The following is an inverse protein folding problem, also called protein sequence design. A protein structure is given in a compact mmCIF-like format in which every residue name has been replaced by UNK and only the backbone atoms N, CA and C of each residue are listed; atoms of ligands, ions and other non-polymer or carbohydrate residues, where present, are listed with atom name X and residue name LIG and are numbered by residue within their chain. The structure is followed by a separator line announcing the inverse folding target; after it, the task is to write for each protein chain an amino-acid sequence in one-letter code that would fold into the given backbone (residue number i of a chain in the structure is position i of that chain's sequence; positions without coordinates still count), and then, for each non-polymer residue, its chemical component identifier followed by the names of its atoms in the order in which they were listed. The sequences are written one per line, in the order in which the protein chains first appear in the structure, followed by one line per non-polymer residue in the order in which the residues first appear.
data_IF_142890745706
#
_entry.id   IF_142890745706
#
_cell.length_a   1.000
_cell.length_b   1.000
_cell.length_c   1.000
_cell.angle_alpha   90.00
_cell.angle_beta   90.00
_cell.angle_gamma   90.00
#
_symmetry.space_group_name_H-M   'P 1'
#
loop_
_entity.id
_entity.type
_entity.pdbx_description
1 polymer ?
#
# COMPACT_ATOMS: atom_id res chain seq x y z
N UNK A 1 -15.96 3.76 -0.85
CA UNK A 1 -16.58 4.58 0.00
C UNK A 1 -15.70 6.05 -0.21
N UNK A 2 -16.35 6.84 -1.28
CA UNK A 2 -15.98 8.57 -1.61
C UNK A 2 -16.89 9.22 -0.25
N UNK A 3 -15.38 9.58 0.21
CA UNK A 3 -15.70 10.67 1.48
C UNK A 3 -14.70 12.13 0.76
N UNK A 4 -15.16 13.05 0.75
CA UNK A 4 -14.39 14.47 0.35
C UNK A 4 -13.34 14.20 -1.11
N UNK A 5 -13.66 13.67 -1.91
CA UNK A 5 -13.08 13.71 -3.18
C UNK A 5 -12.09 12.92 -3.02
N UNK A 6 -11.47 11.56 -2.14
CA UNK A 6 -10.64 10.69 -2.07
C UNK A 6 -11.35 9.40 -2.05
N UNK A 7 -10.25 8.21 -2.25
CA UNK A 7 -11.06 6.97 -2.92
C UNK A 7 -9.98 5.93 -1.64
N UNK A 8 -10.67 4.81 -1.11
CA UNK A 8 -10.00 4.17 -0.75
C UNK A 8 -9.70 2.74 -2.03
N UNK A 9 -8.70 2.57 -2.41
CA UNK A 9 -8.05 1.19 -2.80
C UNK A 9 -7.42 0.11 -2.21
N UNK A 10 -7.89 -1.17 -2.51
CA UNK A 10 -7.60 -2.36 -1.62
C UNK A 10 -7.00 -3.35 -2.42
N UNK A 11 -5.88 -4.29 -2.16
CA UNK A 11 -5.60 -5.29 -2.75
C UNK A 11 -6.37 -6.24 -2.26
N UNK A 12 -7.50 -7.29 -2.86
CA UNK A 12 -8.32 -7.98 -2.45
C UNK A 12 -7.65 -9.28 -2.19
N UNK A 13 -6.32 -10.03 -2.36
CA UNK A 13 -5.60 -11.03 -1.55
C UNK A 13 -4.34 -10.28 -0.10
N UNK A 14 -5.04 -9.68 0.48
CA UNK A 14 -4.29 -8.50 1.65
C UNK A 14 -4.72 -8.33 2.87
N UNK A 15 -4.62 -8.80 3.99
CA UNK A 15 -5.26 -8.27 4.90
C UNK A 15 -4.15 -7.66 6.27
N UNK A 16 -4.50 -6.49 6.12
CA UNK A 16 -3.35 -5.19 7.07
C UNK A 16 -4.07 -4.91 8.24
N UNK A 17 -4.01 -5.18 9.15
CA UNK A 17 -4.66 -4.54 10.56
C UNK A 17 -4.00 -2.82 10.74
N UNK A 18 -5.01 -2.32 10.27
CA UNK A 18 -4.80 -0.45 10.32
C UNK A 18 -5.19 0.89 11.10
N UNK A 19 -4.63 1.69 10.90
CA UNK A 19 -5.89 2.54 11.53
C UNK A 19 -5.97 3.58 10.17
N UNK A 20 -7.08 3.19 9.72
CA UNK A 20 -7.71 4.01 8.31
C UNK A 20 -7.76 5.51 8.35
N UNK A 21 -7.80 6.15 9.54
CA UNK A 21 -7.90 7.49 9.62
C UNK A 21 -6.45 8.43 9.87
N UNK A 22 -5.41 7.38 9.75
CA UNK A 22 -3.95 8.03 9.37
C UNK A 22 -3.89 8.38 7.93
N UNK A 23 -4.56 8.22 7.28
CA UNK A 23 -4.93 8.39 5.60
C UNK A 23 -4.87 9.87 5.16
N UNK A 24 -6.20 10.15 5.65
CA UNK A 24 -6.56 11.54 5.05
C UNK A 24 -6.31 12.51 5.74
N UNK A 25 -5.18 12.11 7.53
CA UNK A 25 -4.74 13.43 8.27
C UNK A 25 -3.42 13.07 7.47
N UNK A 26 -2.57 12.34 7.40
CA UNK A 26 -1.27 12.49 6.19
C UNK A 26 -1.71 13.29 5.04
N UNK A 27 -2.56 13.06 4.25
CA UNK A 27 -2.60 13.38 2.61
C UNK A 27 -3.08 14.81 2.97
N UNK A 28 -3.87 15.63 4.23
CA UNK A 28 -4.31 16.93 4.49
C UNK A 28 -2.90 17.88 5.06
N UNK A 29 -1.56 16.91 6.14
CA UNK A 29 -0.61 17.27 6.26
C UNK A 29 0.11 17.58 5.72
N UNK A 30 0.55 17.01 4.61
CA UNK A 30 1.78 16.66 3.55
C UNK A 30 1.18 17.41 2.38
N UNK A 31 -0.05 17.69 1.84
CA UNK A 31 -1.24 17.41 0.98
C UNK A 31 -1.09 16.64 -0.27
N UNK A 32 -1.02 15.44 -0.05
CA UNK A 32 -0.90 14.38 -0.74
C UNK A 32 -1.62 14.36 -1.95
N UNK A 33 -1.62 13.76 -3.20
CA UNK A 33 -2.22 13.34 -3.85
C UNK A 33 -2.70 11.45 -3.54
N UNK A 34 -1.87 10.90 -2.97
CA UNK A 34 -2.26 9.63 -2.53
C UNK A 34 -1.29 9.44 -1.48
N UNK A 35 -2.17 8.62 -0.87
CA UNK A 35 -1.54 8.13 0.50
C UNK A 35 -1.20 6.41 0.13
N UNK A 36 -0.33 5.71 0.98
CA UNK A 36 -0.19 4.32 1.05
C UNK A 36 0.70 4.09 2.43
N UNK A 37 -0.26 2.65 2.97
CA UNK A 37 0.52 2.09 4.08
C UNK A 37 1.43 1.32 3.55
N UNK A 38 2.66 1.05 4.26
CA UNK A 38 3.96 0.44 4.24
C UNK A 38 4.51 -0.39 5.09
N UNK A 39 4.56 -1.97 4.80
CA UNK A 39 5.18 -2.43 6.20
C UNK A 39 7.05 -3.00 6.21
N UNK A 40 7.66 -3.36 6.80
CA UNK A 40 9.03 -2.93 7.15
C UNK A 40 8.75 -4.88 7.13
N UNK A 41 9.50 -5.36 6.64
CA UNK A 41 9.62 -6.98 6.22
C UNK A 41 11.09 -7.18 5.89
N UNK A 42 11.63 -8.84 6.67
CA UNK A 42 12.93 -9.01 6.23
C UNK A 42 13.61 -9.43 5.35
N UNK A 43 12.37 -9.82 4.21
CA UNK A 43 12.61 -10.34 2.53
C UNK A 43 11.49 -9.73 1.80
N UNK A 44 12.35 -8.45 1.18
CA UNK A 44 11.67 -7.83 -0.10
C UNK A 44 11.52 -9.39 -1.40
N UNK A 45 11.81 -10.31 -1.47
CA UNK A 45 11.71 -10.91 -2.95
C UNK A 45 10.74 -11.09 -3.35
N UNK A 46 9.64 -11.15 -2.72
CA UNK A 46 8.31 -11.21 -3.08
C UNK A 46 6.74 -9.99 -3.18
N UNK A 47 7.60 -9.13 -2.63
CA UNK A 47 6.60 -7.10 -2.72
C UNK A 47 7.80 -6.18 -3.70
N UNK A 48 7.22 -5.28 -3.85
CA UNK A 48 7.73 -4.19 -4.26
C UNK A 48 7.80 -3.44 -3.36
N UNK A 49 9.70 -2.93 -3.61
CA UNK A 49 9.44 -2.29 -2.53
C UNK A 49 9.50 -0.25 -2.49
N UNK A 50 8.95 -0.02 -1.84
CA UNK A 50 9.22 1.25 -1.29
C UNK A 50 10.33 2.22 -0.87
N UNK A 51 10.30 3.54 -1.05
CA UNK A 51 11.73 4.47 -0.12
C UNK A 51 10.54 5.70 -0.06
N UNK A 52 10.53 5.89 1.42
CA UNK A 52 10.43 7.32 2.28
C UNK A 52 10.99 7.72 2.39
N UNK A 53 11.22 9.51 2.10
CA UNK A 53 11.93 10.38 3.19
C UNK A 53 10.98 11.15 3.55
N UNK A 54 11.00 11.18 4.56
CA UNK A 54 9.69 12.41 5.73
C UNK A 54 8.45 12.17 5.00
N UNK A 55 7.74 10.76 4.72
CA UNK A 55 6.84 10.56 4.34
C UNK A 55 6.04 10.69 2.72
N UNK A 56 7.33 11.37 2.23
CA UNK A 56 7.16 11.43 1.10
C UNK A 56 7.45 9.84 -0.21
N UNK A 57 6.87 9.55 -0.87
CA UNK A 57 7.39 8.92 -1.19
C UNK A 57 8.59 9.03 -2.77
N UNK A 58 9.83 8.51 -2.65
CA UNK A 58 10.51 8.76 -3.84
C UNK A 58 10.98 8.09 -4.27
N UNK A 59 10.78 6.69 -4.36
CA UNK A 59 10.84 5.84 -5.16
C UNK A 59 9.53 4.59 -5.02
N UNK A 60 9.70 3.59 -5.70
CA UNK A 60 9.03 2.83 -5.87
C UNK A 60 9.16 1.60 -6.88
N UNK A 61 9.87 0.68 -6.63
CA UNK A 61 10.65 -0.48 -7.37
C UNK A 61 9.93 -1.93 -7.40
N UNK A 62 10.24 -2.38 -8.27
CA UNK A 62 9.51 -3.98 -8.32
C UNK A 62 10.47 -4.91 -7.49
N UNK A 63 9.55 -6.26 -7.66
CA UNK A 63 10.34 -7.24 -7.11
C UNK A 63 11.96 -7.34 -7.40
N UNK A 64 12.45 -7.27 -6.30
CA UNK A 64 13.91 -7.55 -6.01
C UNK A 64 14.57 -9.46 -5.84
N UNK A 65 14.96 -9.55 -6.95
CA UNK A 65 15.48 -11.06 -6.76
C UNK A 65 16.53 -11.12 -5.11
N UNK A 66 17.16 -10.00 -4.67
CA UNK A 66 17.89 -10.21 -3.19
C UNK A 66 17.14 -10.18 -2.53
N UNK A 67 17.65 -11.30 -1.41
CA UNK A 67 17.10 -11.77 0.05
C UNK A 67 17.92 -10.59 0.62
N UNK A 68 16.93 -9.67 0.98
CA UNK A 68 17.37 -8.97 2.02
C UNK A 68 16.25 -7.82 2.91
N UNK A 69 16.14 -7.37 4.09
CA UNK A 69 15.12 -6.33 4.47
C UNK A 69 14.89 -5.30 4.02
N UNK A 70 13.66 -4.62 3.80
CA UNK A 70 13.48 -3.37 3.05
C UNK A 70 11.81 -3.47 3.51
N UNK A 71 11.05 -2.50 3.06
CA UNK A 71 9.99 -1.52 3.19
C UNK A 71 9.29 -1.55 2.26
N UNK A 72 7.95 -2.36 2.44
CA UNK A 72 7.39 -2.91 0.83
C UNK A 72 5.84 -2.19 0.95
N UNK A 73 5.24 -2.28 0.04
CA UNK A 73 4.01 -1.72 -0.60
C UNK A 73 3.12 -2.96 0.65
N UNK A 74 1.93 -2.26 1.39
CA UNK A 74 0.95 -2.69 2.12
C UNK A 74 -0.52 -3.20 1.24
N UNK A 75 -0.90 -2.65 0.12
CA UNK A 75 -1.64 -2.99 -0.46
C UNK A 75 -2.88 -2.25 -0.23
N UNK A 76 -3.04 -1.20 0.52
CA UNK A 76 -3.98 -0.08 0.87
C UNK A 76 -3.38 1.06 0.55
N UNK A 77 -4.39 1.83 -0.05
CA UNK A 77 -3.94 3.54 -0.73
C UNK A 77 -5.24 4.40 -0.40
N UNK A 78 -4.72 5.19 -0.39
CA UNK A 78 -6.04 6.80 -0.56
C UNK A 78 -5.39 6.85 -1.60
N UNK A 79 -6.40 7.83 -2.90
CA UNK A 79 -5.97 8.19 -4.08
C UNK A 79 -7.10 9.61 -3.80
N UNK A 80 -6.43 10.83 -4.34
CA UNK A 80 -7.28 11.91 -4.88
C UNK A 80 -8.21 11.55 -5.84
N UNK A 81 -9.24 12.27 -6.10
CA UNK A 81 -10.52 12.37 -7.39
C UNK A 81 -9.51 12.25 -8.68
N UNK A 82 -8.37 13.42 -9.24
CA UNK A 82 -7.44 13.71 -10.20
C UNK A 82 -6.73 12.22 -10.60
N UNK A 83 -6.14 11.97 -9.11
CA UNK A 83 -5.30 10.35 -9.84
C UNK A 83 -6.46 9.49 -10.34
N UNK A 84 -7.32 9.03 -9.48
CA UNK A 84 -8.32 8.06 -10.10
C UNK A 84 -8.98 8.73 -11.14
N UNK A 85 -9.06 9.74 -11.76
CA UNK A 85 -9.67 10.14 -13.11
C UNK A 85 -8.42 10.07 -14.56
N UNK A 86 -7.28 9.83 -14.01
CA UNK A 86 -6.08 9.93 -14.93
C UNK A 86 -5.76 8.33 -15.05
N UNK A 87 -6.42 7.22 -14.10
CA UNK A 87 -6.09 6.01 -14.08
C UNK A 87 -6.99 5.66 -16.05
N UNK A 88 -6.32 5.09 -16.87
CA UNK A 88 -7.16 4.70 -18.22
C UNK A 88 -8.20 4.00 -18.11
N UNK A 89 -9.34 3.80 -19.24
CA UNK A 89 -9.83 2.62 -19.37
C UNK A 89 -9.03 1.11 -19.48
N UNK A 90 -9.36 0.10 -18.96
CA UNK A 90 -9.04 -1.06 -19.09
C UNK A 90 -8.32 -1.54 -17.76
N UNK A 91 -7.31 -2.60 -18.21
CA UNK A 91 -6.46 -3.49 -17.14
C UNK A 91 -5.10 -2.60 -17.40
N UNK A 92 -5.11 -2.22 -16.37
CA UNK A 92 -3.98 -0.98 -15.72
C UNK A 92 -2.92 -1.32 -14.50
N UNK A 93 -1.55 -1.52 -14.50
CA UNK A 93 -1.55 -1.91 -13.08
C UNK A 93 -0.79 -0.25 -12.46
N UNK A 94 -1.58 -0.32 -11.04
CA UNK A 94 -1.27 1.07 -10.04
C UNK A 94 0.48 0.54 -9.72
N UNK A 95 1.02 -0.29 -9.44
CA UNK A 95 2.46 -0.53 -8.82
C UNK A 95 3.35 -0.08 -10.14
N UNK A 96 2.95 -1.03 -11.45
CA UNK A 96 3.94 -1.02 -12.10
C UNK A 96 3.71 0.15 -13.31
N UNK A 97 2.72 0.58 -13.34
CA UNK A 97 2.35 1.73 -13.97
C UNK A 97 2.15 3.05 -13.61
N UNK A 98 1.05 2.97 -12.82
CA UNK A 98 0.29 4.30 -12.24
C UNK A 98 1.12 5.64 -11.46
N UNK A 99 1.71 4.20 -10.23
CA UNK A 99 2.41 4.87 -9.49
C UNK A 99 3.97 5.44 -10.28
N UNK A 100 4.98 4.87 -10.88
CA UNK A 100 6.17 5.54 -11.60
C UNK A 100 5.44 6.67 -12.15
N UNK A 101 4.17 6.69 -13.18
CA UNK A 101 4.30 7.53 -13.97
C UNK A 101 3.98 9.12 -13.05
N UNK A 102 3.05 8.85 -11.78
CA UNK A 102 2.76 10.28 -11.16
C UNK A 102 4.03 10.56 -10.48
N UNK A 103 5.12 9.59 -9.25
CA UNK A 103 5.98 10.31 -9.50
C UNK A 103 7.30 10.84 -10.43
N UNK A 104 7.02 10.24 -11.87
CA UNK A 104 7.60 11.04 -12.82
C UNK A 104 7.26 12.39 -12.98
N UNK A 105 5.78 12.71 -12.92
CA UNK A 105 5.10 13.85 -12.83
C UNK A 105 5.08 14.81 -12.08
N UNK A 106 5.50 14.36 -10.73
CA UNK A 106 5.96 15.41 -9.28
C UNK A 106 4.53 15.07 -8.78
N UNK A 107 3.28 14.25 -9.27
CA UNK A 107 2.95 14.24 -8.20
C UNK A 107 2.78 13.88 -6.54
N UNK A 108 2.59 14.77 -5.70
CA UNK A 108 2.66 14.26 -4.36
C UNK A 108 2.44 12.82 -3.43
N UNK A 109 3.10 11.79 -3.77
CA UNK A 109 3.02 11.04 -3.36
C UNK A 109 3.75 10.48 -1.80
N UNK A 110 2.79 10.12 -1.15
CA UNK A 110 3.40 9.82 0.42
C UNK A 110 2.53 8.48 1.31
N UNK A 111 3.32 8.33 2.13
CA UNK A 111 2.93 6.90 2.52
C UNK A 111 3.33 6.87 4.23
N UNK A 112 3.04 5.78 4.73
CA UNK A 112 3.50 5.71 6.62
C UNK A 112 3.80 4.03 6.69
N UNK A 113 4.50 4.14 7.64
CA UNK A 113 5.04 2.72 7.84
C UNK A 113 4.09 2.32 9.39
N UNK A 114 3.37 0.99 8.93
CA UNK A 114 3.05 0.25 10.36
C UNK A 114 2.93 -1.03 10.39
N UNK A 115 3.21 -1.18 11.81
CA UNK A 115 4.01 -2.36 12.04
C UNK A 115 2.37 -3.24 12.68
N UNK A 116 0.98 -3.07 12.77
CA UNK A 116 0.19 -4.15 12.73
C UNK A 116 -0.18 -6.05 11.95
N UNK A 117 -0.92 -6.38 12.43
CA UNK A 117 -1.13 -7.53 11.46
C UNK A 117 -1.12 -7.45 10.15
N UNK A 118 -0.32 -8.25 9.41
CA UNK A 118 -0.08 -8.56 7.66
C UNK A 118 0.00 -9.87 7.07
N UNK A 119 -0.86 -9.95 6.46
CA UNK A 119 -1.00 -11.06 5.46
C UNK A 119 -1.47 -11.03 4.23
N UNK A 120 -0.44 -11.57 3.24
CA UNK A 120 -0.43 -11.63 1.49
C UNK A 120 -1.36 -13.04 1.74
N UNK A 121 -2.45 -13.12 1.56
CA UNK A 121 -3.26 -14.90 1.30
C UNK A 121 -3.33 -15.11 0.15
N UNK A 122 -2.89 -14.25 -0.66
CA UNK A 122 -2.27 -14.64 -2.52
C UNK A 122 -1.80 -16.11 -2.43
N UNK A 123 -1.44 -17.04 -1.13
CA UNK A 123 -0.93 -18.20 -1.43
C UNK A 123 -2.01 -19.50 -0.83
N UNK A 124 -1.81 -20.79 -0.70
CA UNK A 124 -3.14 -21.32 -0.32
C UNK A 124 -2.26 -21.81 1.26
N UNK A 125 -1.56 -21.59 1.44
CA UNK A 125 -0.12 -21.78 3.03
C UNK A 125 -0.63 -20.50 3.79
N UNK A 126 -0.27 -19.24 3.30
CA UNK A 126 -0.62 -17.88 4.36
C UNK A 126 -2.39 -17.75 3.92
N UNK A 127 -2.96 -18.11 3.44
CA UNK A 127 -4.59 -18.23 3.69
C UNK A 127 -5.00 -19.63 4.44
N UNK A 128 -4.27 -20.36 4.65
CA UNK A 128 -4.99 -21.62 5.82
C UNK A 128 -4.33 -21.17 7.28
N UNK A 129 -3.14 -20.44 7.18
CA UNK A 129 -2.85 -19.27 8.34
C UNK A 129 -3.52 -18.27 9.00
N UNK A 130 -4.25 -17.40 7.87
CA UNK A 130 -4.58 -16.69 8.18
C UNK A 130 -6.07 -16.89 8.46
N UNK A 131 -6.42 -18.17 8.37
CA UNK A 131 -7.49 -19.06 9.18
C UNK A 131 -7.38 -19.48 10.45
N UNK A 132 -6.31 -19.85 10.96
CA UNK A 132 -6.13 -20.68 12.13
C UNK A 132 -5.47 -19.05 12.89
N UNK A 133 -4.76 -18.08 12.80
CA UNK A 133 -4.62 -16.84 13.19
C UNK A 133 -6.03 -16.05 13.76
N UNK A 134 -7.50 -16.16 12.83
CA UNK A 134 -8.69 -15.70 13.06
C UNK A 134 -8.88 -16.42 14.34
N UNK A 135 -9.07 -17.82 14.04
CA UNK A 135 -9.70 -18.77 14.85
C UNK A 135 -8.72 -18.61 16.98
N UNK A 136 -7.77 -18.26 16.66
CA UNK A 136 -6.88 -18.13 17.49
C UNK A 136 -6.78 -17.00 18.26
N UNK A 137 -7.42 -16.34 17.59
CA UNK A 137 -8.07 -14.78 18.36
C UNK A 137 -6.46 -13.85 18.15
N UNK A 138 -5.41 -14.05 17.11
CA UNK A 138 -4.68 -13.33 16.88
C UNK A 138 -4.91 -11.89 16.34
N UNK A 139 -5.90 -12.72 15.11
CA UNK A 139 -6.53 -11.40 14.00
C UNK A 139 -7.91 -10.85 15.03
N UNK A 140 -7.93 -9.69 15.68
CA UNK A 140 -9.30 -9.29 16.04
C UNK A 140 -9.94 -7.91 14.85
N UNK A 141 -10.80 -8.17 14.98
CA UNK A 141 -11.48 -7.06 13.89
C UNK A 141 -11.86 -5.82 14.13
#
# INVERSE_FOLDING_TARGET
FMTGGQVFVLNADTFYRIDYSRFPKLCEEKQLDMALVLREVPDITRYGEATLIDGILTGFNEKSAEKRPGTINGGIYLLSKDLIQDIPAGKVSLENEMIPKWLSEGRALGGFVNDGYFIDIGIPEAYYQFIEDVEKGVVVW
#
